data_IF_670157347740
#
_entry.id   IF_670157347740
#
_cell.length_a   1.000
_cell.length_b   1.000
_cell.length_c   1.000
_cell.angle_alpha   90.00
_cell.angle_beta   90.00
_cell.angle_gamma   90.00
#
_symmetry.space_group_name_H-M   'P 1'
#
loop_
_entity.id
_entity.type
_entity.pdbx_description
1 polymer ?
#
# COMPACT_ATOMS: atom_id res chain seq x y z
N UNK A 1 0.44 56.64 -55.80
CA UNK A 1 0.72 56.39 -54.11
C UNK A 1 0.33 54.56 -53.93
N UNK A 2 1.36 54.17 -53.67
CA UNK A 2 1.49 52.76 -53.70
C UNK A 2 1.48 52.14 -52.04
N UNK A 3 0.38 51.31 -51.82
CA UNK A 3 0.57 50.84 -50.18
C UNK A 3 1.48 49.87 -50.36
N UNK A 4 2.11 49.72 -49.69
CA UNK A 4 3.67 48.44 -49.14
C UNK A 4 2.12 48.13 -48.13
N UNK A 5 1.67 46.33 -48.32
CA UNK A 5 1.51 45.89 -47.69
C UNK A 5 2.32 44.73 -46.82
N UNK A 6 2.73 45.21 -45.75
CA UNK A 6 3.85 44.75 -44.44
C UNK A 6 3.11 43.52 -44.44
N UNK A 7 3.39 42.14 -44.87
CA UNK A 7 2.61 40.88 -43.97
C UNK A 7 3.65 40.25 -43.13
N UNK A 8 3.37 40.13 -41.74
CA UNK A 8 4.36 39.86 -40.99
C UNK A 8 3.86 38.47 -40.80
N UNK A 9 5.19 38.02 -41.24
CA UNK A 9 5.05 36.22 -41.56
C UNK A 9 5.80 36.03 -39.60
N UNK A 10 4.51 35.20 -39.38
CA UNK A 10 4.43 35.07 -37.49
C UNK A 10 4.87 33.39 -37.34
N UNK A 11 6.70 33.11 -37.60
CA UNK A 11 6.98 31.81 -37.44
C UNK A 11 6.33 31.04 -36.20
N UNK A 12 5.82 30.67 -36.56
CA UNK A 12 4.93 29.44 -35.63
C UNK A 12 5.92 28.33 -35.41
N UNK A 13 6.78 28.40 -34.53
CA UNK A 13 7.77 27.46 -33.98
C UNK A 13 6.98 26.42 -33.03
N UNK A 14 6.98 25.35 -33.62
CA UNK A 14 6.14 24.07 -32.68
C UNK A 14 7.21 24.44 -31.31
N UNK A 15 6.32 24.60 -30.05
CA UNK A 15 6.50 24.65 -28.63
C UNK A 15 6.51 22.82 -29.02
N UNK A 16 7.84 22.30 -28.74
CA UNK A 16 7.19 20.52 -28.22
C UNK A 16 7.42 20.81 -27.08
N UNK A 17 5.70 20.83 -26.51
CA UNK A 17 5.79 20.73 -24.92
C UNK A 17 5.63 18.86 -24.79
N UNK A 18 7.45 19.00 -24.23
CA UNK A 18 7.78 17.65 -23.78
C UNK A 18 7.19 17.50 -22.29
N UNK A 19 5.97 17.09 -22.01
CA UNK A 19 5.31 16.80 -20.67
C UNK A 19 6.99 16.00 -20.13
N UNK A 20 7.53 16.69 -18.72
CA UNK A 20 8.38 16.27 -18.29
C UNK A 20 7.96 14.97 -17.32
N UNK A 21 8.74 13.91 -17.75
CA UNK A 21 8.16 12.67 -17.09
C UNK A 21 8.14 12.68 -15.25
N UNK A 22 7.53 12.00 -14.84
CA UNK A 22 7.65 11.65 -13.29
C UNK A 22 9.19 11.29 -12.55
N UNK A 23 9.68 10.87 -13.79
CA UNK A 23 11.33 10.22 -13.13
C UNK A 23 12.16 11.62 -13.64
N UNK A 24 11.71 12.14 -14.58
CA UNK A 24 12.63 13.67 -15.07
C UNK A 24 12.52 14.58 -13.78
N UNK A 25 11.23 14.74 -13.35
CA UNK A 25 11.13 15.31 -11.82
C UNK A 25 11.77 15.09 -10.71
N UNK A 26 11.77 13.58 -10.30
CA UNK A 26 12.36 13.06 -8.97
C UNK A 26 13.71 13.56 -9.56
N UNK A 27 14.51 13.09 -10.43
CA UNK A 27 15.77 12.80 -11.15
C UNK A 27 16.71 14.53 -10.74
N UNK A 28 15.27 15.63 -11.38
CA UNK A 28 15.89 17.25 -11.18
C UNK A 28 15.51 17.76 -9.20
N UNK A 29 15.22 17.17 -8.79
CA UNK A 29 14.36 17.62 -7.57
C UNK A 29 15.13 17.10 -6.59
N UNK A 30 16.16 15.83 -6.82
CA UNK A 30 16.76 15.05 -6.41
C UNK A 30 16.12 14.77 -5.05
N UNK A 31 14.90 14.28 -5.12
CA UNK A 31 14.15 13.84 -3.92
C UNK A 31 13.21 12.72 -4.89
N UNK A 32 12.88 11.35 -3.81
CA UNK A 32 12.22 10.85 -4.26
C UNK A 32 11.24 10.52 -3.03
N UNK A 33 10.11 10.63 -3.35
CA UNK A 33 8.72 10.69 -2.80
C UNK A 33 8.05 9.47 -2.29
N UNK A 34 8.05 8.49 -1.09
CA UNK A 34 7.72 7.18 -0.72
C UNK A 34 6.46 7.17 0.49
N UNK A 35 5.45 6.75 -0.51
CA UNK A 35 4.29 6.75 0.70
C UNK A 35 4.38 5.54 1.46
N UNK A 36 4.42 5.15 2.68
CA UNK A 36 4.43 3.91 3.46
C UNK A 36 3.56 4.57 4.15
N UNK A 37 2.56 3.31 5.27
CA UNK A 37 2.09 3.19 6.26
C UNK A 37 2.49 3.11 7.57
N UNK A 38 3.23 2.58 7.52
CA UNK A 38 4.53 2.33 8.64
C UNK A 38 3.86 1.10 10.16
N UNK A 39 2.82 0.81 9.69
CA UNK A 39 2.40 -0.20 10.56
C UNK A 39 2.08 -2.21 10.16
N UNK A 40 3.43 -2.16 9.14
CA UNK A 40 3.41 -3.53 8.90
C UNK A 40 4.42 -4.39 9.24
N UNK A 41 4.68 -4.75 10.59
CA UNK A 41 6.30 -5.85 10.56
C UNK A 41 5.82 -7.01 9.91
N UNK A 42 7.58 -7.08 9.26
CA UNK A 42 8.38 -6.05 9.56
C UNK A 42 8.84 -5.42 8.03
N UNK A 43 7.76 -5.37 7.47
CA UNK A 43 7.74 -4.51 5.75
C UNK A 43 8.43 -3.03 6.10
N UNK A 44 7.30 -2.44 6.94
CA UNK A 44 7.42 -0.94 6.96
C UNK A 44 6.79 -0.57 8.97
N UNK A 45 7.64 0.04 9.69
CA UNK A 45 7.39 0.29 10.91
C UNK A 45 7.65 1.60 10.71
N UNK A 46 6.74 2.85 11.75
CA UNK A 46 7.34 3.83 11.84
C UNK A 46 7.19 3.74 13.59
N UNK A 47 8.63 4.02 14.18
CA UNK A 47 8.64 3.80 15.51
C UNK A 47 8.22 5.12 16.01
N UNK A 48 7.02 5.29 16.88
CA UNK A 48 6.89 6.47 17.51
C UNK A 48 7.18 6.99 18.25
N UNK A 49 8.37 6.98 18.81
CA UNK A 49 9.38 7.81 20.00
C UNK A 49 10.50 8.94 19.02
N UNK A 50 10.35 8.61 17.59
CA UNK A 50 11.12 9.11 16.77
C UNK A 50 10.79 9.20 15.59
N UNK A 51 9.33 8.96 15.14
CA UNK A 51 8.89 9.18 13.74
C UNK A 51 9.50 8.67 12.79
N UNK A 52 10.51 7.92 12.92
CA UNK A 52 11.41 7.30 11.70
C UNK A 52 10.88 5.75 11.37
N UNK A 53 11.03 5.60 10.01
CA UNK A 53 10.40 4.29 9.07
C UNK A 53 11.85 3.33 9.45
N UNK A 54 11.45 2.20 9.68
CA UNK A 54 12.43 1.03 9.53
C UNK A 54 11.64 -0.08 8.92
N UNK A 55 12.56 -1.08 8.49
CA UNK A 55 11.79 -2.62 7.72
C UNK A 55 11.86 -2.83 6.56
N UNK A 56 11.94 -3.98 6.36
CA UNK A 56 12.38 -4.28 5.15
C UNK A 56 12.29 -3.34 3.68
N UNK A 57 10.94 -2.99 3.14
CA UNK A 57 10.87 -2.10 1.98
C UNK A 57 10.86 -0.58 2.09
N UNK A 58 11.64 -0.21 4.02
CA UNK A 58 12.12 0.80 4.06
C UNK A 58 13.80 0.80 3.52
N UNK A 59 14.46 -0.31 3.66
CA UNK A 59 15.65 -0.90 3.19
C UNK A 59 15.50 -0.55 1.78
N UNK A 60 14.66 -1.61 0.99
CA UNK A 60 14.61 -1.41 -0.40
C UNK A 60 14.73 0.07 -0.98
N UNK A 61 13.46 1.35 -0.72
CA UNK A 61 13.30 2.19 -0.80
C UNK A 61 14.57 3.35 -0.62
N UNK A 62 15.69 3.16 0.25
CA UNK A 62 17.09 3.81 0.42
C UNK A 62 17.29 3.23 -0.38
N UNK A 63 17.81 1.38 -0.59
CA UNK A 63 18.59 1.26 -1.76
C UNK A 63 18.24 1.70 -3.29
N UNK A 64 17.03 1.63 -3.64
CA UNK A 64 16.34 2.60 -4.53
C UNK A 64 16.56 3.64 -5.50
N UNK A 65 16.43 4.84 -3.81
CA UNK A 65 16.90 6.17 -3.81
C UNK A 65 18.60 6.15 -4.37
N UNK A 66 19.32 5.45 -3.93
CA UNK A 66 20.78 5.45 -4.03
C UNK A 66 21.17 5.54 -4.97
N UNK A 67 20.65 4.18 -5.36
CA UNK A 67 20.83 3.64 -7.04
C UNK A 67 20.51 4.89 -8.00
N UNK A 68 19.46 5.90 -7.89
CA UNK A 68 19.10 6.77 -8.47
C UNK A 68 20.04 7.96 -8.29
N UNK A 69 20.61 7.96 -7.31
CA UNK A 69 21.72 9.30 -6.68
C UNK A 69 20.47 10.64 -6.16
N UNK A 70 19.47 10.01 -5.70
CA UNK A 70 18.68 11.01 -4.85
C UNK A 70 18.50 10.57 -3.66
N UNK A 71 17.60 11.54 -2.96
CA UNK A 71 17.41 11.31 -1.45
C UNK A 71 15.54 10.81 -1.86
N UNK A 72 15.72 10.21 -0.44
CA UNK A 72 14.31 9.55 -0.07
C UNK A 72 13.76 10.39 1.22
N UNK A 73 12.22 10.57 0.74
CA UNK A 73 11.45 11.29 1.85
C UNK A 73 9.93 10.34 1.94
N UNK A 74 9.85 9.54 3.17
CA UNK A 74 8.83 8.99 3.17
C UNK A 74 7.84 9.67 4.10
N UNK A 75 6.68 9.82 3.17
CA UNK A 75 5.22 10.54 2.88
C UNK A 75 4.27 9.39 4.14
N UNK A 76 3.59 10.00 5.05
CA UNK A 76 2.98 9.17 5.96
C UNK A 76 1.32 8.78 5.11
N UNK A 77 1.55 7.69 4.60
CA UNK A 77 -0.01 6.86 4.29
C UNK A 77 -1.28 6.18 5.07
N UNK A 78 -2.43 6.08 4.37
CA UNK A 78 -3.08 4.86 5.02
C UNK A 78 -3.87 4.16 4.16
N UNK A 79 -3.83 2.56 4.09
CA UNK A 79 -4.15 1.81 3.44
C UNK A 79 -5.56 1.78 2.57
N UNK A 80 -6.44 2.47 3.09
CA UNK A 80 -7.48 2.77 2.49
C UNK A 80 -7.26 4.20 0.77
N UNK A 81 -6.25 5.05 1.59
CA UNK A 81 -5.97 5.69 0.51
C UNK A 81 -4.49 5.72 -0.16
N UNK A 82 -4.10 4.39 0.06
CA UNK A 82 -2.13 4.40 -0.30
C UNK A 82 -2.33 4.86 -1.97
N UNK A 83 -3.48 3.90 -2.51
CA UNK A 83 -3.22 4.24 -4.42
C UNK A 83 -3.70 5.69 -4.54
N UNK A 84 -4.63 5.86 -3.86
CA UNK A 84 -4.74 7.70 -4.36
C UNK A 84 -3.78 8.70 -4.40
N UNK A 85 -2.92 8.26 -3.15
CA UNK A 85 -1.85 9.19 -3.07
C UNK A 85 -0.78 9.08 -4.12
N UNK A 86 -0.61 7.81 -4.84
CA UNK A 86 -0.18 7.60 -6.20
C UNK A 86 -0.91 8.84 -6.94
N UNK A 87 -1.54 8.59 -7.59
CA UNK A 87 -2.70 8.94 -8.49
C UNK A 87 -2.75 11.02 -8.28
N UNK A 88 -2.89 11.44 -7.10
CA UNK A 88 -3.09 12.71 -7.14
C UNK A 88 -1.44 13.36 -6.40
N UNK A 89 -0.28 12.51 -6.92
CA UNK A 89 0.77 12.56 -6.68
C UNK A 89 1.20 13.47 -5.49
N UNK A 90 1.00 12.45 -4.25
CA UNK A 90 1.11 13.04 -2.90
C UNK A 90 2.70 12.60 -2.80
N UNK A 91 2.98 11.79 -3.96
CA UNK A 91 4.46 10.99 -3.52
C UNK A 91 4.37 9.96 -4.78
N UNK A 92 5.47 9.77 -5.30
CA UNK A 92 6.05 9.43 -6.53
C UNK A 92 5.77 8.08 -6.34
N UNK A 93 5.67 7.24 -5.73
CA UNK A 93 5.99 5.34 -5.64
C UNK A 93 5.41 5.21 -4.13
N UNK A 94 4.60 3.75 -4.25
CA UNK A 94 4.22 3.82 -2.62
C UNK A 94 5.06 2.13 -2.69
N UNK A 95 5.59 1.89 -1.30
CA UNK A 95 5.88 0.22 -0.71
C UNK A 95 4.95 -0.30 0.00
N UNK A 96 4.80 -1.90 -0.35
CA UNK A 96 3.81 -2.33 0.77
C UNK A 96 2.52 -2.86 -0.02
N UNK A 97 2.73 -2.14 -1.46
CA UNK A 97 0.90 -2.43 -2.03
C UNK A 97 1.14 -3.67 -2.91
N UNK A 98 0.16 -4.86 -2.39
CA UNK A 98 -0.17 -5.88 -3.27
C UNK A 98 -0.58 -5.38 -4.77
N UNK A 99 0.07 -5.87 -5.81
CA UNK A 99 -0.93 -5.71 -7.19
C UNK A 99 -2.65 -6.16 -7.10
N UNK A 100 -3.01 -5.91 -7.19
CA UNK A 100 -4.41 -6.41 -7.34
C UNK A 100 -5.23 -5.67 -9.00
N UNK A 101 -6.10 -6.39 -9.11
CA UNK A 101 -7.09 -5.90 -10.41
C UNK A 101 -7.37 -4.51 -10.50
N UNK A 102 -8.02 -4.41 -9.52
CA UNK A 102 -8.33 -3.10 -9.22
C UNK A 102 -7.56 -1.97 -9.45
N UNK A 103 -6.70 -2.25 -8.01
CA UNK A 103 -5.20 -0.86 -8.21
C UNK A 103 -4.93 -1.08 -9.49
N UNK A 104 -4.46 -1.90 -10.23
CA UNK A 104 -3.51 -1.75 -11.67
C UNK A 104 -4.49 -0.93 -12.53
N UNK A 105 -5.92 -1.03 -12.48
CA UNK A 105 -6.79 0.19 -13.74
C UNK A 105 -6.27 1.41 -13.21
N UNK A 106 -5.70 1.89 -12.08
CA UNK A 106 -5.09 3.39 -11.96
C UNK A 106 -3.90 3.50 -11.67
N UNK A 107 -2.74 2.37 -11.36
CA UNK A 107 -1.57 3.08 -10.76
C UNK A 107 -0.68 1.57 -11.49
N UNK A 108 0.29 2.00 -12.00
CA UNK A 108 1.66 1.27 -12.30
C UNK A 108 2.32 0.39 -11.34
N UNK A 109 2.75 -0.78 -11.60
CA UNK A 109 3.42 -1.96 -10.63
C UNK A 109 4.62 -2.19 -11.13
N UNK A 110 5.69 -2.06 -10.31
CA UNK A 110 6.66 -2.91 -10.60
C UNK A 110 6.77 -4.45 -10.66
N UNK A 111 8.08 -5.00 -10.83
CA UNK A 111 8.04 -6.50 -10.94
C UNK A 111 8.03 -6.93 -9.42
N UNK A 112 7.61 -8.06 -9.16
CA UNK A 112 7.39 -8.39 -7.53
C UNK A 112 8.64 -8.99 -7.21
N UNK A 113 9.21 -7.74 -5.91
CA UNK A 113 10.23 -7.85 -4.94
C UNK A 113 10.26 -8.97 -4.15
N UNK A 114 8.86 -9.11 -3.73
CA UNK A 114 8.36 -10.15 -2.89
C UNK A 114 7.03 -10.81 -2.71
N UNK A 115 7.03 -11.80 -1.84
CA UNK A 115 5.76 -12.76 -2.29
C UNK A 115 5.44 -13.48 0.11
N UNK A 116 4.29 -13.16 -0.40
CA UNK A 116 3.53 -13.60 0.80
C UNK A 116 2.60 -14.25 0.71
N UNK A 117 2.18 -15.30 1.65
CA UNK A 117 0.87 -16.03 1.70
C UNK A 117 -0.43 -15.25 2.56
N UNK A 118 -1.21 -14.48 2.23
CA UNK A 118 -2.79 -14.71 2.99
C UNK A 118 -3.05 -15.47 3.41
N UNK A 119 -3.24 -15.34 4.77
CA UNK A 119 -3.87 -16.32 5.87
C UNK A 119 -4.70 -16.24 6.67
N UNK A 120 -5.66 -16.63 7.03
CA UNK A 120 -6.52 -16.38 9.13
C UNK A 120 -5.35 -16.85 10.12
N UNK A 121 -6.10 -16.39 11.14
CA UNK A 121 -5.25 -16.28 12.17
C UNK A 121 -6.45 -16.58 13.38
N UNK A 122 -6.48 -17.53 14.32
CA UNK A 122 -7.21 -17.38 15.32
C UNK A 122 -6.68 -17.71 16.30
N UNK A 123 -7.68 -17.36 17.78
CA UNK A 123 -6.64 -17.88 19.12
C UNK A 123 -6.43 -19.56 18.99
N UNK A 124 -5.03 -20.00 19.40
CA UNK A 124 -5.15 -21.24 19.94
C UNK A 124 -5.78 -22.23 20.68
N UNK A 125 -6.84 -21.19 21.38
CA UNK A 125 -8.28 -22.03 22.38
C UNK A 125 -8.56 -22.87 21.00
N UNK A 126 -9.24 -21.59 20.24
CA UNK A 126 -10.62 -22.28 19.30
C UNK A 126 -10.04 -22.79 17.84
N UNK A 127 -8.84 -23.51 17.85
CA UNK A 127 -8.18 -24.19 16.85
C UNK A 127 -9.46 -25.76 16.34
N UNK A 128 -9.78 -25.84 17.22
CA UNK A 128 -10.64 -27.35 17.66
C UNK A 128 -12.16 -26.94 17.20
N UNK A 129 -12.62 -25.19 16.86
CA UNK A 129 -13.79 -24.96 16.48
C UNK A 129 -13.45 -24.37 15.45
N UNK A 130 -12.33 -24.03 14.27
CA UNK A 130 -12.15 -23.38 13.07
C UNK A 130 -10.68 -24.71 13.07
N UNK A 131 -10.83 -25.66 12.41
CA UNK A 131 -10.05 -26.94 12.09
C UNK A 131 -9.62 -26.42 10.48
N UNK A 132 -10.61 -25.66 9.68
CA UNK A 132 -9.98 -25.61 8.41
C UNK A 132 -10.35 -24.06 8.13
N UNK A 133 -9.93 -23.09 6.85
CA UNK A 133 -10.77 -22.38 6.37
C UNK A 133 -12.04 -22.09 6.48
N UNK A 134 -12.97 -23.63 5.61
CA UNK A 134 -13.97 -23.64 5.00
C UNK A 134 -15.37 -23.19 6.74
N UNK A 135 -14.82 -23.55 8.16
CA UNK A 135 -14.94 -23.24 8.83
C UNK A 135 -15.03 -21.94 9.95
N UNK A 136 -14.35 -20.92 9.08
CA UNK A 136 -14.45 -19.64 9.67
C UNK A 136 -15.88 -18.96 8.29
N UNK A 137 -15.92 -19.57 7.27
CA UNK A 137 -17.18 -19.34 6.31
C UNK A 137 -18.39 -19.05 6.98
N UNK A 138 -18.93 -18.46 8.10
CA UNK A 138 -20.14 -19.01 8.30
C UNK A 138 -20.95 -17.86 9.17
N UNK A 139 -22.30 -17.70 9.11
CA UNK A 139 -22.66 -16.43 9.30
C UNK A 139 -22.63 -16.14 10.71
N UNK A 140 -22.40 -16.80 12.01
CA UNK A 140 -21.88 -16.76 13.38
C UNK A 140 -20.72 -16.50 13.47
N UNK A 141 -19.81 -15.95 12.68
CA UNK A 141 -18.24 -15.73 12.20
C UNK A 141 -17.75 -14.56 12.34
N UNK A 142 -17.60 -13.84 13.14
CA UNK A 142 -16.98 -12.28 12.83
C UNK A 142 -15.51 -12.79 12.51
N UNK A 143 -14.63 -11.79 11.10
CA UNK A 143 -13.56 -11.47 10.68
C UNK A 143 -13.09 -10.29 11.24
N UNK A 144 -12.07 -10.51 11.34
CA UNK A 144 -11.54 -8.89 11.40
C UNK A 144 -10.66 -8.68 10.82
N UNK A 145 -10.56 -7.78 9.69
CA UNK A 145 -9.62 -7.36 8.40
C UNK A 145 -9.11 -5.82 9.10
N UNK A 146 -7.80 -5.70 8.25
CA UNK A 146 -7.34 -3.84 8.35
C UNK A 146 -8.02 -3.27 7.27
N UNK A 147 -8.98 -2.02 7.18
CA UNK A 147 -9.40 -1.79 6.12
C UNK A 147 -8.22 -1.08 4.91
N UNK A 148 -9.18 -1.36 3.42
CA UNK A 148 -8.12 -0.65 2.27
C UNK A 148 -7.24 -1.86 2.29
N UNK A 149 -7.27 -2.78 2.66
CA UNK A 149 -5.85 -4.01 2.54
C UNK A 149 -6.75 -4.65 1.42
N UNK A 150 -4.98 -5.57 1.00
CA UNK A 150 -5.50 -6.84 -0.21
C UNK A 150 -6.58 -7.64 1.16
N UNK A 151 -5.81 -8.02 1.81
CA UNK A 151 -6.21 -8.89 3.09
C UNK A 151 -7.88 -8.70 3.02
N UNK A 152 -8.63 -7.45 3.13
CA UNK A 152 -10.05 -7.08 3.32
C UNK A 152 -10.77 -7.62 2.05
N UNK A 153 -10.34 -7.44 0.67
CA UNK A 153 -11.06 -8.29 -0.38
C UNK A 153 -10.71 -9.66 -0.31
N UNK A 154 -9.74 -10.75 -0.15
CA UNK A 154 -9.80 -11.62 0.23
C UNK A 154 -10.17 -12.52 1.36
N UNK A 155 -10.95 -11.33 2.22
CA UNK A 155 -11.66 -11.75 3.60
C UNK A 155 -13.43 -11.96 2.67
N UNK A 156 -13.64 -10.83 1.87
CA UNK A 156 -14.53 -10.85 1.51
C UNK A 156 -15.12 -11.85 0.08
N UNK A 157 -13.84 -12.31 -0.52
CA UNK A 157 -13.82 -13.36 -1.09
C UNK A 157 -14.21 -14.38 -0.35
N UNK A 158 -13.42 -15.19 0.68
CA UNK A 158 -12.85 -16.56 1.09
C UNK A 158 -14.18 -16.88 2.11
N UNK A 159 -14.66 -15.90 2.70
CA UNK A 159 -15.64 -15.76 3.30
C UNK A 159 -17.09 -14.68 3.30
N UNK A 160 -17.76 -14.97 2.25
CA UNK A 160 -18.80 -14.24 1.90
C UNK A 160 -20.10 -14.38 2.95
N UNK A 161 -19.73 -15.19 3.88
CA UNK A 161 -20.87 -15.72 5.11
C UNK A 161 -20.69 -15.19 6.13
N UNK A 162 -19.31 -14.78 6.92
CA UNK A 162 -18.97 -14.03 7.67
C UNK A 162 -19.50 -12.54 8.10
N UNK A 163 -19.36 -12.09 9.00
CA UNK A 163 -19.65 -11.00 9.33
C UNK A 163 -18.01 -10.38 9.50
N UNK A 164 -17.74 -9.44 8.57
CA UNK A 164 -16.80 -8.43 8.13
C UNK A 164 -16.75 -7.39 8.92
N UNK A 165 -15.59 -7.41 9.89
CA UNK A 165 -15.29 -6.29 10.75
C UNK A 165 -13.61 -5.48 10.41
N UNK A 166 -14.31 -4.09 9.65
CA UNK A 166 -12.75 -3.67 8.86
C UNK A 166 -12.21 -2.61 9.85
N UNK A 167 -11.24 -2.88 9.76
CA UNK A 167 -10.89 -2.05 11.10
C UNK A 167 -9.75 -0.93 10.28
N UNK A 168 -9.80 0.53 10.88
CA UNK A 168 -8.95 1.15 10.41
C UNK A 168 -7.68 1.58 11.43
N UNK A 169 -6.50 1.67 10.25
CA UNK A 169 -4.88 2.31 11.34
C UNK A 169 -5.39 3.12 12.16
N UNK A 170 -4.85 3.68 13.44
CA UNK A 170 -3.80 3.00 13.81
C UNK A 170 -4.47 1.29 14.43
N UNK A 171 -5.78 1.12 14.70
CA UNK A 171 -5.93 -0.07 15.21
C UNK A 171 -5.55 -1.15 14.60
N UNK A 172 -5.32 -2.35 14.94
CA UNK A 172 -5.13 -3.57 14.45
C UNK A 172 -6.50 -4.57 14.64
N UNK A 173 -6.01 -5.25 13.19
CA UNK A 173 -7.31 -6.44 13.65
C UNK A 173 -7.25 -7.60 14.16
N UNK A 174 -5.98 -7.98 14.36
CA UNK A 174 -5.55 -9.20 15.17
C UNK A 174 -5.73 -8.74 17.31
N UNK A 175 -5.57 -7.47 17.46
CA UNK A 175 -6.78 -7.07 18.63
C UNK A 175 -7.88 -7.46 19.05
N UNK A 176 -8.98 -7.32 17.69
CA UNK A 176 -9.94 -7.74 17.80
C UNK A 176 -10.15 -9.13 18.37
N UNK A 177 -9.35 -9.98 17.32
CA UNK A 177 -8.94 -11.44 17.86
C UNK A 177 -8.47 -11.64 19.41
N UNK A 178 -8.29 -10.99 19.98
CA UNK A 178 -7.24 -11.16 21.10
C UNK A 178 -7.83 -10.53 22.11
N UNK A 179 -8.96 -9.09 22.21
CA UNK A 179 -9.93 -8.71 23.03
C UNK A 179 -11.26 -9.83 22.40
N UNK A 180 -11.55 -10.73 21.75
CA UNK A 180 -12.64 -11.21 21.91
C UNK A 180 -14.06 -10.85 20.98
N UNK A 181 -13.28 -9.79 20.39
CA UNK A 181 -14.66 -9.17 19.20
C UNK A 181 -14.61 -9.56 18.12
N UNK A 182 -13.29 -10.78 17.75
CA UNK A 182 -13.85 -11.53 16.05
C UNK A 182 -13.42 -12.72 16.48
N UNK A 183 -13.59 -13.53 15.47
CA UNK A 183 -13.35 -15.13 16.02
C UNK A 183 -12.16 -15.80 15.16
N UNK A 184 -11.31 -14.43 14.10
CA UNK A 184 -10.36 -14.69 13.53
C UNK A 184 -9.92 -13.35 12.43
N UNK A 185 -8.57 -12.94 12.16
CA UNK A 185 -8.43 -12.24 11.20
C UNK A 185 -7.63 -12.58 10.11
N UNK A 186 -7.79 -11.58 9.13
CA UNK A 186 -6.90 -12.23 7.97
C UNK A 186 -6.00 -11.34 7.95
N UNK A 187 -4.20 -12.25 7.63
CA UNK A 187 -3.57 -11.29 7.40
C UNK A 187 -1.97 -11.63 6.61
N UNK A 188 -1.34 -11.17 6.56
CA UNK A 188 -0.01 -11.71 5.54
C UNK A 188 0.92 -12.76 6.58
N UNK A 189 1.67 -13.78 5.80
CA UNK A 189 2.08 -14.99 6.91
C UNK A 189 3.21 -14.96 7.11
N UNK A 190 3.59 -13.34 6.48
CA UNK A 190 5.00 -12.42 7.58
C UNK A 190 4.68 -12.08 8.27
N UNK A 191 3.82 -11.36 8.79
CA UNK A 191 2.67 -10.31 9.89
C UNK A 191 2.61 -11.93 10.82
N UNK A 192 1.91 -12.84 10.25
CA UNK A 192 1.48 -13.92 11.04
C UNK A 192 2.27 -14.47 11.66
N UNK A 193 3.85 -14.53 11.08
CA UNK A 193 4.52 -15.72 11.54
C UNK A 193 5.70 -14.64 12.77
N UNK A 194 4.58 -13.42 12.79
CA UNK A 194 5.55 -12.40 14.24
C UNK A 194 4.43 -12.68 15.15
N UNK A 195 3.29 -12.86 14.86
CA UNK A 195 1.83 -12.82 16.02
C UNK A 195 2.11 -14.09 16.91
N UNK A 196 2.38 -15.33 16.10
CA UNK A 196 2.47 -16.49 16.88
C UNK A 196 3.73 -17.19 17.58
N UNK A 197 4.60 -16.41 16.98
CA UNK A 197 6.07 -16.17 18.30
C UNK A 197 5.94 -16.05 19.51
N UNK A 198 4.94 -15.12 19.77
CA UNK A 198 4.86 -14.33 20.48
C UNK A 198 4.20 -15.19 22.01
#
# INVERSE_FOLDING_TARGET
MKKLFLIALFALLPFSLNAESNLDKILSSGVLKVGTTGDWDPMTMKDPATNKYKGFDIDVMNELAKDMGVKVEFVPAEWKTIVSGITSARYDISTSVTKTPKRAEVAGFTDTYYKYATVPLVLKKNLKKFPTWDSLNNSKVTIATTLGTSQEEKAKEFFPKSKLNSIEAPARDFQEVLAGRADGNITSSTEANKLVIK
#
